data_IF_263698667890
#
_entry.id   IF_263698667890
#
_cell.length_a   1.000
_cell.length_b   1.000
_cell.length_c   1.000
_cell.angle_alpha   90.00
_cell.angle_beta   90.00
_cell.angle_gamma   90.00
#
_symmetry.space_group_name_H-M   'P 1'
#
loop_
_entity.id
_entity.type
_entity.pdbx_description
1 polymer ?
#
# COMPACT_ATOMS: atom_id res chain seq x y z
N UNK A 1 -21.57 -49.47 12.52
CA UNK A 1 -21.36 -48.79 13.75
C UNK A 1 -20.56 -47.93 13.28
N UNK A 2 -20.47 -46.65 14.19
CA UNK A 2 -19.49 -45.50 14.45
C UNK A 2 -19.17 -44.92 13.34
N UNK A 3 -19.26 -44.14 12.22
CA UNK A 3 -19.47 -42.50 12.18
C UNK A 3 -18.50 -41.91 12.93
N UNK A 4 -17.88 -40.45 12.31
CA UNK A 4 -16.75 -40.15 13.08
C UNK A 4 -16.74 -39.09 12.15
N UNK A 5 -17.81 -38.21 11.61
CA UNK A 5 -17.34 -36.78 11.05
C UNK A 5 -16.65 -35.57 12.09
N UNK A 6 -15.32 -35.36 11.93
CA UNK A 6 -14.92 -33.88 12.84
C UNK A 6 -13.98 -32.91 11.38
N UNK A 7 -14.31 -32.03 11.42
CA UNK A 7 -13.51 -30.78 10.53
C UNK A 7 -14.42 -30.23 9.75
N UNK A 8 -16.00 -29.47 10.33
CA UNK A 8 -16.34 -28.35 9.96
C UNK A 8 -16.96 -27.38 11.02
N UNK A 9 -15.84 -26.91 11.20
CA UNK A 9 -16.95 -25.89 12.88
C UNK A 9 -16.00 -24.34 12.49
N UNK A 10 -15.35 -24.25 12.22
CA UNK A 10 -14.11 -23.24 12.14
C UNK A 10 -14.52 -21.89 11.01
N UNK A 11 -15.28 -22.18 9.77
CA UNK A 11 -15.01 -21.34 8.50
C UNK A 11 -16.64 -20.79 8.22
N UNK A 12 -17.93 -21.88 8.94
CA UNK A 12 -19.19 -21.14 9.15
C UNK A 12 -19.20 -20.22 10.13
N UNK A 13 -18.30 -19.62 10.90
CA UNK A 13 -18.69 -18.93 11.97
C UNK A 13 -18.07 -16.96 11.02
N UNK A 14 -17.32 -17.44 10.54
CA UNK A 14 -17.17 -15.65 9.79
C UNK A 14 -17.77 -15.31 8.46
N UNK A 15 -18.29 -16.19 8.07
CA UNK A 15 -19.55 -16.67 6.64
C UNK A 15 -20.33 -15.85 6.87
N UNK A 16 -21.26 -16.50 7.97
CA UNK A 16 -22.54 -15.68 8.83
C UNK A 16 -22.45 -14.53 9.54
N UNK A 17 -21.23 -14.05 9.50
CA UNK A 17 -21.33 -12.21 10.07
C UNK A 17 -21.34 -11.37 9.59
N UNK A 18 -20.74 -11.82 7.86
CA UNK A 18 -20.87 -11.29 6.83
C UNK A 18 -22.32 -10.73 6.07
N UNK A 19 -22.72 -12.24 5.96
CA UNK A 19 -24.40 -11.92 4.78
C UNK A 19 -25.03 -11.53 5.94
N UNK A 20 -24.88 -11.33 6.96
CA UNK A 20 -25.90 -10.87 8.56
C UNK A 20 -25.62 -9.02 8.32
N UNK A 21 -24.39 -8.56 7.99
CA UNK A 21 -23.93 -7.07 7.87
C UNK A 21 -24.42 -6.58 6.49
N UNK A 22 -24.43 -7.63 5.29
CA UNK A 22 -24.82 -7.00 3.61
C UNK A 22 -26.70 -6.64 3.34
N UNK A 23 -27.34 -7.52 4.72
CA UNK A 23 -28.90 -7.63 4.61
C UNK A 23 -29.18 -6.25 5.68
N UNK A 24 -28.26 -5.99 6.80
CA UNK A 24 -28.82 -4.98 7.60
C UNK A 24 -29.03 -3.34 6.86
N UNK A 25 -30.17 -2.59 6.34
CA UNK A 25 -30.08 -1.17 5.99
C UNK A 25 -29.10 -0.53 7.03
N UNK A 26 -27.43 -0.70 6.87
CA UNK A 26 -26.31 0.53 7.41
C UNK A 26 -26.88 1.53 6.79
N UNK A 27 -26.99 2.36 8.67
CA UNK A 27 -26.98 4.14 7.93
C UNK A 27 -25.49 4.40 7.44
N UNK A 28 -25.16 4.26 5.85
CA UNK A 28 -24.21 5.01 6.07
C UNK A 28 -23.93 6.39 6.12
N UNK A 29 -22.85 7.13 5.91
CA UNK A 29 -23.46 9.01 6.52
C UNK A 29 -24.00 9.15 5.01
N UNK A 30 -24.45 10.10 5.02
CA UNK A 30 -25.43 10.50 4.06
C UNK A 30 -24.16 11.59 3.35
N UNK A 31 -23.05 11.72 3.10
CA UNK A 31 -21.79 12.10 2.62
C UNK A 31 -21.89 10.83 1.48
N UNK A 32 -21.24 9.43 2.15
CA UNK A 32 -21.02 8.72 1.37
C UNK A 32 -21.97 8.22 0.04
N UNK A 33 -23.30 8.10 0.62
CA UNK A 33 -24.81 8.06 -0.02
C UNK A 33 -24.68 9.10 -1.61
N UNK A 34 -24.47 10.31 -1.32
CA UNK A 34 -24.38 11.29 -2.22
C UNK A 34 -23.01 10.97 -3.19
N UNK A 35 -21.81 10.49 -2.62
CA UNK A 35 -20.76 10.57 -3.35
C UNK A 35 -21.20 9.03 -4.61
N UNK A 36 -22.01 8.19 -4.10
CA UNK A 36 -22.64 7.06 -4.96
C UNK A 36 -23.72 7.37 -5.45
N UNK A 37 -24.39 8.36 -5.57
CA UNK A 37 -25.25 8.92 -6.63
C UNK A 37 -25.23 8.89 -8.31
N UNK A 38 -25.67 7.76 -8.82
CA UNK A 38 -25.36 7.59 -10.26
C UNK A 38 -24.52 8.50 -11.26
N UNK A 39 -23.33 7.75 -11.13
CA UNK A 39 -22.54 8.23 -12.75
C UNK A 39 -22.11 7.29 -13.38
N UNK A 40 -22.52 7.78 -14.76
CA UNK A 40 -22.73 6.32 -15.94
C UNK A 40 -21.38 5.56 -16.04
N UNK A 41 -21.33 4.83 -15.91
CA UNK A 41 -19.87 3.98 -17.02
C UNK A 41 -18.65 3.64 -16.51
N UNK A 42 -17.86 3.92 -17.40
CA UNK A 42 -16.34 3.80 -17.28
C UNK A 42 -15.60 4.33 -16.67
N UNK A 43 -15.72 5.16 -16.47
CA UNK A 43 -15.40 6.67 -15.78
C UNK A 43 -14.84 6.55 -14.27
N UNK A 44 -15.91 6.12 -13.78
CA UNK A 44 -15.95 6.42 -12.35
C UNK A 44 -15.00 5.58 -11.57
N UNK A 45 -14.54 4.05 -11.76
CA UNK A 45 -13.53 3.62 -11.34
C UNK A 45 -11.71 4.04 -11.54
N UNK A 46 -11.76 4.80 -12.51
CA UNK A 46 -10.94 5.80 -12.84
C UNK A 46 -10.48 7.08 -11.89
N UNK A 47 -11.83 7.45 -11.69
CA UNK A 47 -11.96 9.22 -10.88
C UNK A 47 -11.77 8.54 -9.38
N UNK A 48 -12.47 7.74 -9.07
CA UNK A 48 -11.84 7.02 -7.63
C UNK A 48 -10.62 7.13 -6.82
N UNK A 49 -9.78 6.10 -8.25
CA UNK A 49 -8.45 5.94 -8.10
C UNK A 49 -7.86 6.55 -8.12
N UNK A 50 -7.85 7.75 -8.98
CA UNK A 50 -7.30 8.93 -9.75
C UNK A 50 -7.31 10.05 -8.04
N UNK A 51 -8.61 10.00 -7.27
CA UNK A 51 -8.69 10.85 -5.91
C UNK A 51 -8.07 10.15 -5.38
N UNK A 52 -8.01 8.50 -4.80
CA UNK A 52 -7.76 7.82 -3.69
C UNK A 52 -5.83 8.03 -4.21
N UNK A 53 -5.23 7.49 -4.87
CA UNK A 53 -3.62 7.46 -5.33
C UNK A 53 -3.14 9.01 -5.51
N UNK A 54 -4.37 10.27 -5.79
CA UNK A 54 -3.71 11.83 -5.44
C UNK A 54 -4.05 12.29 -4.80
N UNK A 55 -4.39 11.70 -3.26
CA UNK A 55 -4.24 11.73 -2.22
C UNK A 55 -3.11 11.51 -1.29
N UNK A 56 -2.90 9.99 -1.97
CA UNK A 56 -1.81 9.57 -1.25
C UNK A 56 0.04 10.23 -1.92
N UNK A 57 -0.44 10.51 -2.68
CA UNK A 57 0.93 11.52 -3.86
C UNK A 57 0.59 12.51 -2.97
N UNK A 58 -0.53 13.75 -2.61
CA UNK A 58 -0.19 14.57 -1.77
C UNK A 58 0.14 14.70 -0.55
N UNK A 59 0.05 13.43 0.33
CA UNK A 59 0.34 13.06 1.91
C UNK A 59 2.51 13.42 1.39
N UNK A 60 2.57 12.30 0.60
CA UNK A 60 4.24 12.32 0.16
C UNK A 60 4.35 13.84 -0.14
N UNK A 61 3.87 14.61 -0.64
CA UNK A 61 4.16 15.75 -0.67
C UNK A 61 3.84 16.62 0.43
N UNK A 62 3.62 16.99 1.13
CA UNK A 62 3.08 17.42 2.63
C UNK A 62 4.23 16.74 3.39
N UNK A 63 4.40 15.71 3.50
CA UNK A 63 5.74 15.13 4.25
C UNK A 63 6.77 15.58 3.50
N UNK A 64 6.81 15.71 2.53
CA UNK A 64 8.52 15.95 1.62
C UNK A 64 8.54 17.67 2.06
N UNK A 65 7.26 18.64 2.44
CA UNK A 65 7.39 19.93 2.77
C UNK A 65 7.93 20.46 3.96
N UNK A 66 7.84 19.14 4.92
CA UNK A 66 8.50 19.39 6.21
C UNK A 66 9.96 19.86 6.22
N UNK A 67 10.63 19.66 5.55
CA UNK A 67 12.19 20.09 4.90
C UNK A 67 12.11 21.72 4.90
N UNK A 68 11.26 22.41 4.85
CA UNK A 68 11.01 24.09 4.89
C UNK A 68 11.27 24.29 6.87
N UNK A 69 10.35 23.46 7.30
CA UNK A 69 10.23 23.35 9.20
C UNK A 69 11.54 23.14 9.43
N UNK A 70 12.06 21.94 9.35
CA UNK A 70 13.03 21.21 9.82
C UNK A 70 14.43 21.68 9.21
N UNK A 71 15.04 22.36 9.64
CA UNK A 71 16.69 22.97 9.69
C UNK A 71 17.38 21.86 10.22
N UNK A 72 17.20 21.21 11.40
CA UNK A 72 17.74 20.08 12.45
C UNK A 72 17.85 18.73 11.50
N UNK A 73 19.01 17.85 11.84
CA UNK A 73 18.14 16.31 11.84
C UNK A 73 16.94 15.63 12.63
N UNK A 74 15.80 15.27 12.16
CA UNK A 74 15.47 14.66 12.95
C UNK A 74 15.61 13.16 13.85
N UNK A 75 15.16 13.07 15.06
CA UNK A 75 16.07 12.29 15.91
C UNK A 75 15.60 10.91 14.78
N UNK A 76 16.95 10.14 15.34
CA UNK A 76 16.72 8.95 14.83
C UNK A 76 15.97 7.73 15.27
N UNK A 77 15.42 8.39 16.52
CA UNK A 77 14.07 7.99 17.22
C UNK A 77 12.77 7.59 16.47
N UNK A 78 12.73 8.94 16.60
CA UNK A 78 11.63 9.69 15.40
C UNK A 78 11.85 8.91 14.02
N UNK A 79 12.54 8.97 13.22
CA UNK A 79 13.12 8.15 11.85
C UNK A 79 12.52 6.92 12.23
N UNK A 80 13.16 5.69 13.08
CA UNK A 80 12.72 4.44 13.32
C UNK A 80 10.85 4.36 13.51
N UNK A 81 10.38 5.51 14.46
CA UNK A 81 8.75 5.22 14.54
C UNK A 81 8.29 5.76 13.65
N UNK A 82 8.80 6.33 12.38
CA UNK A 82 7.98 6.54 11.12
C UNK A 82 7.79 5.59 10.49
N UNK A 83 9.23 4.99 10.20
CA UNK A 83 9.42 3.67 9.10
C UNK A 83 8.97 2.61 9.51
N UNK A 84 9.42 2.35 11.12
CA UNK A 84 7.91 1.42 11.42
C UNK A 84 6.62 1.45 11.19
N UNK A 85 6.45 2.38 11.59
CA UNK A 85 4.46 2.57 11.32
C UNK A 85 4.41 2.87 9.94
N UNK A 86 5.07 2.92 9.02
CA UNK A 86 4.92 2.79 7.52
C UNK A 86 4.76 1.23 7.42
N UNK A 87 5.88 0.97 7.81
CA UNK A 87 6.01 -0.94 7.82
C UNK A 87 4.70 -1.76 8.17
N UNK A 88 4.24 -1.49 9.71
CA UNK A 88 3.04 -1.86 10.15
C UNK A 88 1.70 -1.88 9.33
N UNK A 89 1.66 -0.15 8.61
CA UNK A 89 0.27 -0.10 8.17
C UNK A 89 0.49 -1.03 6.77
N UNK A 90 1.60 -1.07 6.18
CA UNK A 90 2.00 -1.63 4.73
C UNK A 90 1.12 -3.31 5.16
N UNK A 91 2.10 -4.29 6.23
CA UNK A 91 1.66 -5.19 6.66
C UNK A 91 0.32 -5.66 6.59
N UNK A 92 -0.40 -4.70 7.37
CA UNK A 92 -2.35 -4.62 7.63
C UNK A 92 -3.09 -4.54 6.70
N UNK A 93 -2.64 -3.47 5.51
CA UNK A 93 -2.97 -3.63 4.03
C UNK A 93 -2.88 -4.78 2.98
N UNK A 94 -1.57 -5.11 2.84
CA UNK A 94 -1.33 -6.53 2.34
C UNK A 94 -2.25 -7.69 2.62
N UNK A 95 -2.32 -7.60 3.74
CA UNK A 95 -3.49 -9.36 4.30
C UNK A 95 -4.68 -8.38 4.02
N UNK A 96 -5.37 -7.62 4.79
CA UNK A 96 -6.89 -7.54 4.64
C UNK A 96 -7.33 -6.41 3.24
N UNK A 97 -6.47 -5.60 2.63
CA UNK A 97 -7.18 -4.89 1.65
C UNK A 97 -6.73 -6.04 0.42
N UNK A 98 -5.83 -6.64 0.38
CA UNK A 98 -5.08 -6.84 -1.03
C UNK A 98 -5.26 -8.97 -0.63
N UNK A 99 -4.26 -9.26 -0.20
CA UNK A 99 -4.53 -11.31 -0.15
C UNK A 99 -6.25 -11.36 0.40
N UNK A 100 -6.89 -10.81 1.03
CA UNK A 100 -8.41 -11.08 1.56
C UNK A 100 -9.29 -11.11 0.68
N UNK A 101 -9.35 -10.35 -0.06
CA UNK A 101 -9.83 -9.78 -1.26
C UNK A 101 -9.57 -10.58 -2.48
N UNK A 102 -8.31 -11.10 -2.46
CA UNK A 102 -7.94 -11.74 -3.61
C UNK A 102 -8.16 -13.35 -3.53
N UNK A 103 -8.41 -13.59 -2.39
CA UNK A 103 -8.88 -15.23 -1.85
C UNK A 103 -10.31 -15.39 -2.43
N UNK A 104 -11.04 -14.56 -1.47
CA UNK A 104 -12.43 -14.36 -1.80
C UNK A 104 -13.15 -13.88 -3.08
N UNK A 105 -12.49 -13.52 -4.02
CA UNK A 105 -12.82 -12.98 -5.46
C UNK A 105 -12.13 -14.76 -6.48
N UNK A 106 -11.38 -14.93 -6.00
CA UNK A 106 -10.97 -16.28 -6.69
C UNK A 106 -11.52 -17.41 -6.56
N UNK A 107 -11.90 -17.54 -5.40
CA UNK A 107 -13.17 -18.03 -4.52
C UNK A 107 -14.64 -18.21 -5.32
N UNK A 108 -15.18 -16.78 -5.24
CA UNK A 108 -16.19 -16.23 -5.98
C UNK A 108 -16.10 -16.82 -7.66
N UNK A 109 -15.19 -17.04 -8.44
CA UNK A 109 -14.75 -17.10 -9.42
C UNK A 109 -14.67 -18.77 -9.81
N UNK A 110 -14.73 -19.68 -8.58
CA UNK A 110 -15.22 -20.66 -8.40
C UNK A 110 -13.60 -21.47 -8.41
N UNK A 111 -12.31 -21.01 -8.31
CA UNK A 111 -11.13 -20.82 -8.57
C UNK A 111 -10.90 -21.70 -6.72
N UNK A 112 -9.59 -22.29 -6.89
CA UNK A 112 -8.98 -22.14 -4.70
C UNK A 112 -8.56 -21.04 -4.87
N UNK A 113 -8.92 -20.61 -3.73
CA UNK A 113 -8.63 -19.20 -3.20
C UNK A 113 -6.76 -18.99 -3.48
N UNK A 114 -6.63 -20.07 -2.50
CA UNK A 114 -4.91 -20.00 -2.42
C UNK A 114 -4.14 -19.97 -3.58
N UNK A 115 -4.58 -20.54 -5.00
CA UNK A 115 -3.47 -20.32 -6.13
C UNK A 115 -3.58 -19.04 -6.41
N UNK A 116 -4.25 -18.33 -6.96
CA UNK A 116 -3.80 -16.87 -6.91
C UNK A 116 -3.58 -16.22 -6.09
N UNK A 117 -3.72 -16.25 -4.72
CA UNK A 117 -3.08 -15.53 -3.36
C UNK A 117 -1.77 -16.15 -3.60
N UNK A 118 -1.07 -17.30 -3.23
CA UNK A 118 0.23 -17.60 -3.49
C UNK A 118 0.94 -17.50 -4.52
N UNK A 119 0.37 -17.47 -5.93
CA UNK A 119 0.87 -17.86 -7.13
C UNK A 119 1.16 -16.14 -7.62
N UNK A 120 0.08 -15.05 -7.64
CA UNK A 120 0.04 -13.60 -7.03
C UNK A 120 1.37 -13.11 -6.31
N UNK A 121 1.08 -13.49 -5.35
CA UNK A 121 2.19 -12.89 -3.74
C UNK A 121 3.72 -13.38 -4.80
N UNK A 122 3.91 -14.45 -4.88
CA UNK A 122 5.21 -14.89 -5.11
C UNK A 122 5.85 -14.22 -6.40
N UNK A 123 4.78 -13.64 -7.68
CA UNK A 123 5.02 -12.72 -8.80
C UNK A 123 5.38 -11.56 -8.37
N UNK A 124 4.78 -11.02 -7.27
CA UNK A 124 5.11 -9.51 -6.99
C UNK A 124 6.46 -9.81 -6.01
N UNK A 125 6.68 -10.59 -5.18
CA UNK A 125 8.04 -10.88 -4.49
C UNK A 125 9.30 -11.25 -5.80
N UNK A 126 9.07 -11.48 -6.54
CA UNK A 126 9.94 -11.98 -7.78
C UNK A 126 10.14 -10.97 -9.09
N UNK A 127 8.96 -10.00 -9.40
CA UNK A 127 9.11 -8.60 -9.14
C UNK A 127 10.09 -7.57 -9.03
N UNK A 128 9.68 -7.42 -7.49
CA UNK A 128 10.23 -6.46 -7.00
C UNK A 128 11.69 -6.90 -6.35
N UNK A 129 12.29 -8.24 -6.67
CA UNK A 129 13.49 -8.79 -6.56
C UNK A 129 13.98 -8.79 -7.55
N UNK A 130 13.61 -9.05 -9.03
CA UNK A 130 14.21 -8.27 -10.23
C UNK A 130 14.39 -7.14 -10.40
N UNK A 131 13.81 -5.77 -9.97
CA UNK A 131 13.59 -4.87 -9.91
C UNK A 131 15.17 -4.08 -9.09
N UNK A 132 15.03 -4.43 -8.22
CA UNK A 132 16.72 -4.37 -7.20
C UNK A 132 17.68 -4.78 -7.88
N UNK A 133 17.59 -6.31 -8.47
CA UNK A 133 18.90 -6.65 -9.12
C UNK A 133 19.02 -5.99 -10.83
N UNK A 134 18.27 -5.56 -11.02
CA UNK A 134 18.39 -4.56 -12.18
C UNK A 134 18.51 -3.28 -12.26
N UNK A 135 18.26 -2.82 -11.17
CA UNK A 135 18.12 -1.27 -11.56
C UNK A 135 19.30 -0.63 -10.48
N UNK A 136 20.19 -0.05 -10.70
CA UNK A 136 20.97 0.82 -9.37
C UNK A 136 20.13 1.72 -8.63
N UNK A 137 20.28 1.05 -7.42
CA UNK A 137 19.70 1.47 -6.59
C UNK A 137 19.99 2.24 -5.60
N UNK A 138 19.71 2.57 -3.90
CA UNK A 138 20.35 3.41 -2.45
C UNK A 138 19.92 2.72 -1.51
N UNK A 139 19.46 2.38 -0.46
CA UNK A 139 18.96 2.45 0.39
C UNK A 139 19.35 3.50 1.58
N UNK A 140 18.33 4.09 2.08
CA UNK A 140 18.79 4.79 3.24
C UNK A 140 19.43 4.58 4.54
N UNK A 141 20.31 4.78 4.94
CA UNK A 141 21.71 4.87 5.51
C UNK A 141 22.56 3.83 4.67
N UNK A 142 22.07 3.22 3.81
CA UNK A 142 23.70 2.43 2.63
C UNK A 142 24.39 2.82 2.51
N UNK A 143 25.81 2.51 2.66
CA UNK A 143 27.00 2.93 1.99
C UNK A 143 27.56 3.29 1.01
N UNK A 144 27.24 2.08 0.02
CA UNK A 144 27.40 1.31 -1.22
C UNK A 144 25.59 1.17 -1.81
N UNK A 145 25.84 1.56 -3.80
CA UNK A 145 24.59 1.65 -4.34
C UNK A 145 24.90 -0.50 -4.21
N UNK A 146 23.28 -0.74 -4.28
CA UNK A 146 22.86 -2.01 -4.50
C UNK A 146 22.29 -2.32 -6.35
N UNK A 147 22.31 -3.12 -6.82
CA UNK A 147 21.80 -3.73 -8.35
C UNK A 147 23.74 -3.61 -9.44
N UNK A 148 22.93 -3.11 -10.62
CA UNK A 148 24.34 -2.83 -11.14
C UNK A 148 25.03 -1.66 -11.44
N UNK A 149 26.06 -1.87 -11.47
CA UNK A 149 26.91 -0.66 -11.12
C UNK A 149 26.51 0.25 -12.02
N UNK A 150 26.05 1.60 -11.46
CA UNK A 150 26.02 2.93 -11.92
C UNK A 150 26.77 4.37 -11.28
N UNK A 151 26.77 5.43 -12.50
CA UNK A 151 27.67 6.56 -12.17
C UNK A 151 26.56 7.41 -11.75
N UNK A 152 25.63 7.03 -11.55
CA UNK A 152 24.62 7.93 -10.75
C UNK A 152 25.09 8.41 -9.50
N UNK A 153 24.83 9.76 -9.28
CA UNK A 153 24.83 10.42 -7.52
C UNK A 153 24.04 9.40 -6.88
N UNK A 154 24.12 9.53 -5.52
CA UNK A 154 24.07 8.63 -4.65
C UNK A 154 22.24 9.41 -4.18
N UNK A 155 21.96 10.67 -4.40
CA UNK A 155 21.33 11.58 -4.75
C UNK A 155 20.15 10.75 -5.26
N UNK A 156 20.29 10.67 -6.18
CA UNK A 156 19.35 9.65 -7.73
C UNK A 156 18.97 8.88 -7.47
N UNK A 157 20.42 7.92 -7.31
CA UNK A 157 19.93 6.12 -6.91
C UNK A 157 18.64 6.11 -5.28
N UNK A 158 18.96 7.15 -4.54
CA UNK A 158 17.63 7.06 -3.31
C UNK A 158 16.62 7.57 -3.72
N UNK A 159 16.60 8.77 -4.26
CA UNK A 159 14.89 9.20 -5.49
C UNK A 159 14.48 8.00 -5.73
N UNK A 160 15.43 7.08 -6.63
CA UNK A 160 15.07 6.05 -7.71
C UNK A 160 14.65 4.84 -6.98
N UNK A 161 15.33 4.66 -5.98
CA UNK A 161 14.69 3.51 -4.72
C UNK A 161 13.09 3.41 -4.26
N UNK A 162 12.99 4.85 -3.67
CA UNK A 162 11.74 4.95 -3.00
C UNK A 162 10.93 5.54 -4.25
N UNK A 163 10.99 6.11 -5.41
CA UNK A 163 10.02 5.79 -6.70
C UNK A 163 9.41 4.65 -7.13
N UNK A 164 10.16 3.91 -6.72
CA UNK A 164 10.15 2.21 -7.39
C UNK A 164 8.76 1.65 -6.12
N UNK A 165 9.21 1.86 -4.94
CA UNK A 165 8.26 1.80 -4.13
C UNK A 165 7.10 1.74 -4.36
N UNK A 166 6.89 3.41 -4.29
CA UNK A 166 5.69 3.73 -4.84
C UNK A 166 4.56 2.79 -5.89
N UNK A 167 5.28 2.98 -6.41
CA UNK A 167 4.41 1.56 -7.78
C UNK A 167 3.64 0.58 -7.16
N UNK A 168 4.03 -0.02 -6.30
CA UNK A 168 2.85 -1.58 -5.56
C UNK A 168 2.08 -0.27 -4.84
N UNK A 169 2.19 0.71 -4.71
CA UNK A 169 1.54 1.28 -3.19
C UNK A 169 0.43 2.03 -4.67
N UNK A 170 0.23 2.37 -5.28
CA UNK A 170 -0.23 3.07 -6.08
C UNK A 170 -1.01 1.93 -7.08
N UNK A 171 -0.57 1.04 -7.31
CA UNK A 171 -1.65 -0.08 -7.81
C UNK A 171 -2.12 -1.11 -6.81
N UNK A 172 -1.70 -1.32 -5.75
CA UNK A 172 -2.90 -1.30 -4.47
C UNK A 172 -3.95 -0.92 -4.67
N UNK A 173 -3.96 0.38 -4.63
CA UNK A 173 -5.07 1.83 -4.09
C UNK A 173 -6.00 0.93 -5.51
N UNK A 174 -4.91 1.29 -6.43
CA UNK A 174 -5.94 1.42 -8.22
C UNK A 174 -6.78 -0.16 -8.44
N UNK A 175 -6.08 -1.31 -8.00
CA UNK A 175 -6.73 -2.61 -8.27
C UNK A 175 -7.78 -2.56 -7.27
N UNK A 176 -7.80 -1.93 -5.73
CA UNK A 176 -9.19 -2.19 -4.89
C UNK A 176 -10.45 -1.21 -5.49
N UNK A 177 -9.71 -0.20 -6.07
CA UNK A 177 -10.80 0.83 -6.56
C UNK A 177 -11.69 -0.19 -7.91
N UNK A 178 -10.76 -1.12 -8.42
CA UNK A 178 -11.27 -1.92 -9.40
C UNK A 178 -11.76 -3.24 -9.32
N UNK A 179 -11.84 -3.39 -7.91
CA UNK A 179 -12.28 -4.88 -7.47
C UNK A 179 -14.13 -4.45 -7.16
N UNK A 180 -14.04 -2.99 -6.33
CA UNK A 180 -15.36 -2.83 -5.90
C UNK A 180 -16.26 -2.16 -7.76
N UNK A 181 -15.70 -1.35 -8.13
CA UNK A 181 -16.29 -1.43 -9.80
C UNK A 181 -16.57 -2.56 -10.58
N UNK A 182 -16.06 -4.03 -10.34
CA UNK A 182 -16.27 -5.08 -10.55
C UNK A 182 -17.50 -5.46 -10.15
N UNK A 183 -18.08 -5.33 -8.91
CA UNK A 183 -18.78 -5.80 -8.23
C UNK A 183 -20.55 -4.56 -8.14
N UNK A 184 -20.17 -4.28 -9.11
CA UNK A 184 -21.29 -3.61 -9.51
C UNK A 184 -21.16 -1.61 -8.63
N UNK A 185 -20.08 -1.78 -8.39
CA UNK A 185 -19.70 -0.29 -7.61
C UNK A 185 -20.32 -0.72 -5.97
N UNK A 186 -20.63 -1.77 -5.59
CA UNK A 186 -20.62 -2.00 -4.22
C UNK A 186 -19.99 -1.29 -3.41
N UNK A 187 -20.76 -0.30 -2.19
CA UNK A 187 -20.39 0.94 -1.45
C UNK A 187 -19.26 0.08 -0.52
N UNK A 188 -19.41 -1.01 0.13
CA UNK A 188 -18.71 -1.78 1.41
C UNK A 188 -17.51 -1.87 0.44
N UNK A 189 -17.09 -1.88 -0.44
CA UNK A 189 -15.70 -2.00 -1.55
C UNK A 189 -14.87 -1.21 -1.52
N UNK A 190 -15.86 -0.10 -1.80
CA UNK A 190 -15.45 1.38 -1.92
C UNK A 190 -14.94 2.14 -0.95
N UNK A 191 -15.76 1.88 0.52
CA UNK A 191 -15.29 2.29 1.60
C UNK A 191 -14.00 1.41 1.89
N UNK A 192 -14.27 0.15 1.50
CA UNK A 192 -12.88 -0.36 2.02
C UNK A 192 -11.29 -0.19 1.12
N UNK A 193 -11.58 0.08 0.03
CA UNK A 193 -10.95 0.85 -1.03
C UNK A 193 -10.41 2.30 -0.42
N UNK A 194 -11.29 3.18 0.02
CA UNK A 194 -11.10 4.02 0.62
C UNK A 194 -10.24 4.32 1.78
N UNK A 195 -10.55 2.73 3.04
CA UNK A 195 -9.66 3.64 3.96
C UNK A 195 -8.01 2.80 3.43
N UNK A 196 -7.93 1.64 2.65
CA UNK A 196 -6.26 1.32 1.69
C UNK A 196 -6.12 2.91 1.65
N UNK A 197 -6.49 3.42 1.16
CA UNK A 197 -6.24 4.71 0.50
C UNK A 197 -5.65 6.45 1.77
N UNK A 198 -6.38 5.93 2.64
CA UNK A 198 -6.26 7.14 3.71
C UNK A 198 -5.25 6.07 4.36
N UNK A 199 -5.02 4.98 5.02
CA UNK A 199 -3.92 4.28 5.28
C UNK A 199 -2.76 4.41 4.88
N UNK A 200 -2.85 4.15 3.50
CA UNK A 200 -1.65 4.46 2.51
C UNK A 200 -0.99 6.11 2.84
N UNK A 201 -2.30 6.77 2.80
CA UNK A 201 -1.45 8.38 2.54
C UNK A 201 -1.29 8.89 3.81
N UNK A 202 -1.97 7.95 4.91
CA UNK A 202 -0.78 8.53 6.33
C UNK A 202 0.64 7.80 6.75
N UNK A 203 0.58 6.60 5.91
CA UNK A 203 1.98 6.53 5.74
C UNK A 203 3.52 7.12 4.94
N UNK A 204 2.50 7.54 3.77
CA UNK A 204 3.42 8.29 2.71
C UNK A 204 3.35 9.65 3.61
N UNK A 205 3.42 10.53 4.42
CA UNK A 205 3.37 11.43 5.05
C UNK A 205 4.73 11.13 5.67
N UNK A 206 5.25 9.97 6.49
CA UNK A 206 6.46 10.29 7.36
C UNK A 206 7.32 9.77 5.91
N UNK A 207 7.17 9.24 5.00
CA UNK A 207 7.97 8.52 3.85
C UNK A 207 8.49 9.87 3.11
N UNK A 208 7.66 10.52 2.79
CA UNK A 208 7.85 12.09 1.82
C UNK A 208 9.36 12.67 2.47
N UNK A 209 8.64 12.98 4.16
CA UNK A 209 9.84 13.19 4.77
C UNK A 209 11.15 12.72 4.74
N UNK A 210 10.79 11.29 4.99
CA UNK A 210 12.62 10.30 4.64
C UNK A 210 13.41 10.71 3.65
N UNK A 211 12.56 11.01 2.52
CA UNK A 211 13.60 11.40 0.85
C UNK A 211 14.00 12.80 1.40
N UNK A 212 13.06 14.21 2.08
CA UNK A 212 13.39 15.50 1.52
C UNK A 212 14.42 15.48 2.81
N UNK A 213 14.56 15.49 3.43
CA UNK A 213 14.95 15.78 5.01
C UNK A 213 16.42 15.29 4.48
N UNK A 214 16.64 14.12 4.40
CA UNK A 214 18.20 13.86 4.17
C UNK A 214 18.74 14.14 2.90
N UNK A 215 17.88 14.63 1.80
CA UNK A 215 18.63 15.23 0.63
C UNK A 215 19.03 16.47 1.31
N UNK A 216 18.16 17.31 2.01
CA UNK A 216 18.41 18.75 2.14
C UNK A 216 20.09 18.61 3.18
N UNK A 217 19.89 17.60 4.15
CA UNK A 217 21.18 17.36 4.49
C UNK A 217 22.62 17.07 3.91
N UNK A 218 22.48 16.66 2.58
CA UNK A 218 23.32 16.21 1.77
C UNK A 218 23.71 17.50 1.18
N UNK A 219 23.28 18.79 1.25
CA UNK A 219 23.02 20.39 0.66
C UNK A 219 22.42 20.59 -0.12
N UNK A 220 21.55 19.73 -0.49
CA UNK A 220 20.29 20.08 -1.81
C UNK A 220 19.87 21.72 -1.30
N UNK A 221 19.59 22.62 -1.79
CA UNK A 221 18.58 23.13 -1.61
C UNK A 221 17.06 22.78 -1.37
N UNK A 222 16.60 23.54 -0.10
CA UNK A 222 15.22 23.10 0.47
C UNK A 222 14.07 22.58 -0.55
N UNK A 223 14.29 23.72 -1.52
CA UNK A 223 12.69 23.06 -2.96
C UNK A 223 13.24 22.17 -3.45
N UNK A 224 14.41 22.09 -4.07
CA UNK A 224 14.95 20.67 -4.64
C UNK A 224 14.84 19.63 -3.75
N UNK A 225 14.97 19.45 -2.36
CA UNK A 225 14.90 18.14 -2.14
C UNK A 225 13.08 18.44 -1.72
N UNK A 226 12.48 19.35 -1.38
CA UNK A 226 11.18 19.35 -1.47
C UNK A 226 10.31 18.35 -3.18
N UNK A 227 10.95 18.72 -4.10
CA UNK A 227 10.46 18.76 -5.33
C UNK A 227 10.98 17.71 -5.55
N UNK A 228 11.77 16.89 -5.29
CA UNK A 228 12.39 15.54 -5.77
C UNK A 228 11.88 14.22 -4.58
N UNK A 229 11.46 15.12 -3.22
CA UNK A 229 10.51 14.14 -2.20
C UNK A 229 9.15 14.19 -2.77
N UNK A 230 8.55 15.36 -3.13
CA UNK A 230 7.19 15.04 -3.82
C UNK A 230 6.85 14.09 -5.53
N UNK A 231 8.04 14.39 -6.07
CA UNK A 231 8.02 13.68 -7.33
C UNK A 231 8.09 12.04 -7.26
N UNK A 232 8.54 11.72 -6.20
CA UNK A 232 8.86 10.22 -5.71
C UNK A 232 7.25 9.83 -5.93
N UNK A 233 6.25 10.41 -4.71
CA UNK A 233 4.71 10.56 -5.15
C UNK A 233 3.82 10.25 -6.56
N UNK A 234 4.51 10.91 -7.29
CA UNK A 234 3.71 10.90 -8.59
C UNK A 234 3.30 9.62 -9.35
N UNK A 235 4.55 8.48 -9.32
CA UNK A 235 4.70 6.99 -9.91
C UNK A 235 2.93 6.57 -9.03
N UNK A 236 2.13 6.74 -8.10
CA UNK A 236 1.36 6.87 -7.60
C UNK A 236 -0.34 6.74 -8.01
N UNK A 237 -0.61 8.15 -8.76
CA UNK A 237 -1.66 7.78 -9.21
C UNK A 237 -1.43 7.45 -11.30
N UNK A 238 0.00 7.32 -11.74
CA UNK A 238 -0.30 7.03 -12.57
C UNK A 238 -0.37 5.83 -12.66
N UNK A 239 0.25 4.38 -12.05
CA UNK A 239 0.09 3.24 -11.70
C UNK A 239 -1.33 2.98 -10.71
N UNK A 240 -2.15 4.02 -10.35
CA UNK A 240 -3.22 3.20 -9.64
C UNK A 240 -4.09 3.63 -10.96
N UNK A 241 -3.78 4.56 -11.44
CA UNK A 241 -4.93 4.75 -12.96
C UNK A 241 -4.64 3.49 -14.23
N UNK A 242 -3.35 3.07 -14.03
CA UNK A 242 -2.76 2.13 -15.28
C UNK A 242 -3.43 0.76 -14.02
N UNK A 243 -3.76 0.43 -13.13
CA UNK A 243 -3.83 -1.05 -12.65
C UNK A 243 -5.34 -1.20 -12.57
N UNK A 244 -6.39 0.35 -12.79
CA UNK A 244 -7.87 0.14 -12.88
C UNK A 244 -7.96 -0.36 -13.98
N UNK A 245 -6.94 0.50 -14.77
CA UNK A 245 -7.31 0.33 -16.69
C UNK A 245 -7.30 -0.81 -17.40
N UNK A 246 -5.75 -1.63 -16.25
CA UNK A 246 -5.75 -3.42 -16.38
C UNK A 246 -6.50 -4.43 -15.99
N UNK A 247 -7.20 -3.95 -15.09
CA UNK A 247 -7.94 -5.00 -14.11
C UNK A 247 -9.28 -4.82 -14.96
N UNK A 248 -9.71 -3.57 -15.41
CA UNK A 248 -10.82 -3.64 -15.90
C UNK A 248 -11.00 -4.46 -17.61
N UNK A 249 -9.81 -4.50 -18.20
CA UNK A 249 -9.33 -5.07 -19.22
C UNK A 249 -8.92 -6.73 -19.01
N UNK A 250 -8.93 -6.87 -17.96
CA UNK A 250 -8.17 -8.43 -17.64
C UNK A 250 -8.79 -9.30 -16.03
N UNK A 251 -10.30 -8.76 -16.21
CA UNK A 251 -10.95 -9.45 -14.90
C UNK A 251 -10.92 -10.50 -14.53
N UNK A 252 -10.84 -11.70 -15.20
CA UNK A 252 -10.02 -12.76 -14.30
C UNK A 252 -8.77 -13.19 -13.56
N UNK A 253 -7.86 -12.03 -13.95
CA UNK A 253 -6.44 -11.94 -13.81
C UNK A 253 -6.75 -10.90 -12.39
N UNK A 254 -8.07 -10.12 -11.80
CA UNK A 254 -7.63 -9.67 -10.52
C UNK A 254 -7.14 -9.57 -9.76
N UNK A 255 -8.21 -11.33 -9.16
CA UNK A 255 -7.25 -12.34 -7.71
C UNK A 255 -5.63 -12.10 -7.71
N UNK A 256 -5.53 -12.01 -9.02
CA UNK A 256 -3.65 -12.61 -9.10
C UNK A 256 -2.82 -11.32 -8.95
N UNK A 257 -3.77 -9.95 -9.24
CA UNK A 257 -2.89 -8.43 -9.48
C UNK A 257 -3.35 -8.20 -7.81
N UNK A 258 -4.06 -8.11 -7.33
CA UNK A 258 -4.42 -8.20 -5.77
C UNK A 258 -3.44 -8.88 -5.21
N UNK A 259 -3.18 -9.88 -5.11
CA UNK A 259 -2.18 -10.40 -4.51
C UNK A 259 -0.63 -10.19 -5.02
N UNK A 260 -0.53 -10.05 -6.29
CA UNK A 260 0.69 -9.33 -6.93
C UNK A 260 1.22 -8.09 -6.16
N UNK A 261 0.03 -7.15 -5.81
CA UNK A 261 0.26 -5.97 -5.32
C UNK A 261 1.01 -6.35 -3.93
N UNK A 262 0.04 -7.20 -2.93
CA UNK A 262 0.61 -7.48 -1.50
C UNK A 262 1.73 -8.32 -1.91
N UNK A 263 2.16 -8.82 -2.56
CA UNK A 263 3.44 -9.66 -2.46
C UNK A 263 4.62 -8.54 -2.76
N UNK A 264 4.56 -7.71 -3.99
CA UNK A 264 5.35 -6.48 -4.25
C UNK A 264 5.37 -5.73 -2.72
N UNK A 265 4.25 -5.17 -1.81
CA UNK A 265 4.50 -4.37 -0.73
C UNK A 265 5.15 -5.11 0.07
N UNK A 266 4.96 -6.05 0.85
CA UNK A 266 5.70 -6.65 1.68
C UNK A 266 6.91 -7.24 1.40
N UNK A 267 7.34 -7.55 0.07
CA UNK A 267 8.90 -7.66 -0.60
C UNK A 267 9.91 -6.14 0.33
N UNK A 268 8.99 -5.12 -0.34
CA UNK A 268 9.71 -3.68 0.25
C UNK A 268 9.64 -3.60 1.64
N UNK A 269 8.72 -3.82 2.66
CA UNK A 269 8.36 -3.89 3.74
C UNK A 269 9.24 -4.77 4.68
N UNK A 270 9.86 -6.14 4.31
CA UNK A 270 10.78 -6.81 4.85
C UNK A 270 12.05 -6.28 4.16
N UNK A 271 12.88 -6.07 3.04
CA UNK A 271 13.56 -5.76 2.76
C UNK A 271 14.35 -4.25 3.25
N UNK A 272 13.70 -3.24 3.07
CA UNK A 272 13.89 -1.98 3.44
C UNK A 272 12.97 -1.78 4.87
N UNK A 273 11.89 -1.57 5.38
CA UNK A 273 11.34 -0.50 6.11
C UNK A 273 11.51 -0.93 7.65
N UNK A 274 11.48 -2.64 7.56
CA UNK A 274 11.68 -3.38 9.03
C UNK A 274 13.33 -3.24 9.09
N UNK A 275 14.05 -3.39 8.05
CA UNK A 275 16.09 -3.23 8.87
C UNK A 275 16.07 -1.96 8.47
N UNK A 276 15.25 -0.98 8.31
CA UNK A 276 15.89 0.95 8.54
C UNK A 276 15.06 1.40 9.70
N UNK A 277 14.07 0.50 10.50
CA UNK A 277 13.25 0.89 11.39
C UNK A 277 14.03 0.40 12.56
N UNK A 278 15.31 -0.60 12.26
CA UNK A 278 15.45 -0.95 13.62
C UNK A 278 17.71 -0.67 13.48
N UNK A 279 17.83 0.18 12.38
CA UNK A 279 19.09 0.53 12.37
C UNK A 279 19.53 1.27 13.52
N UNK A 280 20.99 1.08 14.31
CA UNK A 280 21.85 1.13 15.43
C UNK A 280 21.63 0.65 16.55
N UNK A 281 21.29 1.08 17.58
CA UNK A 281 21.38 0.48 19.23
C UNK A 281 19.90 -0.17 19.01
N UNK A 282 20.31 -1.02 19.94
CA UNK A 282 19.00 -2.28 20.37
C UNK A 282 17.86 -1.07 20.97
N UNK A 283 16.62 -0.87 20.44
CA UNK A 283 15.92 0.08 21.09
C UNK A 283 14.76 -0.55 20.84
N UNK A 284 12.99 -0.89 21.24
CA UNK A 284 11.75 -1.20 20.72
C UNK A 284 11.40 0.02 20.11
N UNK A 285 11.85 1.10 19.62
CA UNK A 285 10.54 2.22 19.27
C UNK A 285 10.49 1.84 17.66
N UNK A 286 11.52 1.01 16.77
CA UNK A 286 10.44 0.99 15.68
C UNK A 286 10.03 -0.31 15.40
N UNK A 287 9.79 -1.26 16.83
CA UNK A 287 8.80 -2.09 16.96
C UNK A 287 7.22 -1.98 17.23
N UNK A 288 7.84 -0.68 18.43
CA UNK A 288 6.03 -0.01 18.82
C UNK A 288 5.55 0.65 17.77
N UNK A 289 6.68 1.32 16.43
CA UNK A 289 6.06 1.78 15.21
C UNK A 289 5.61 0.79 14.52
N UNK A 290 5.75 -0.38 14.40
CA UNK A 290 5.40 -1.14 13.71
C UNK A 290 4.05 -1.55 14.29
N UNK A 291 4.29 -1.65 15.30
CA UNK A 291 2.42 -2.63 15.76
C UNK A 291 1.96 -1.15 15.85
N UNK A 292 2.05 0.09 15.97
CA UNK A 292 1.03 1.21 16.07
C UNK A 292 0.47 1.14 14.48
N UNK A 293 1.44 0.96 13.54
CA UNK A 293 1.01 1.12 12.13
C UNK A 293 -0.09 0.19 11.66
N UNK A 294 0.55 -0.82 11.84
CA UNK A 294 -0.52 -2.29 12.11
C UNK A 294 -1.85 -2.45 12.48
N UNK A 295 -2.13 -1.75 13.78
CA UNK A 295 -3.30 -1.51 14.44
C UNK A 295 -4.30 -0.29 14.20
N UNK A 296 -3.49 0.38 13.32
CA UNK A 296 -4.08 1.76 13.30
C UNK A 296 -5.45 0.90 11.69
N UNK A 297 -4.12 0.75 10.99
CA UNK A 297 -4.63 0.16 9.43
C UNK A 297 -5.99 -1.06 9.45
N UNK A 298 -5.47 -1.72 10.46
CA UNK A 298 -6.15 -3.47 10.87
C UNK A 298 -7.45 -2.55 11.63
N UNK A 299 -7.48 -1.30 12.22
CA UNK A 299 -8.50 -0.71 12.37
C UNK A 299 -9.33 -0.17 11.39
N UNK A 300 -9.19 0.84 10.55
CA UNK A 300 -9.50 1.33 9.44
C UNK A 300 -10.02 -0.17 8.29
N UNK A 301 -9.30 -0.55 8.17
CA UNK A 301 -9.75 -1.97 6.90
C UNK A 301 -11.44 -2.84 7.75
N UNK A 302 -11.56 -2.84 9.04
CA UNK A 302 -11.99 -3.50 10.24
C UNK A 302 -13.33 -2.94 10.15
N UNK A 303 -13.05 -1.47 10.12
CA UNK A 303 -14.17 -0.20 10.75
C UNK A 303 -14.64 0.25 9.27
N UNK A 304 -14.15 0.36 8.62
CA UNK A 304 -14.40 0.82 7.56
C UNK A 304 -15.28 0.08 6.01
N UNK A 305 -13.84 -1.13 6.06
CA UNK A 305 -14.19 -2.04 5.02
C UNK A 305 -15.42 -3.03 5.76
#
# INVERSE_FOLDING_TARGET
MLAGGRGSCAVGLFDKGRHALYNGGGKYPMVLKMLFAKGEGSMQPVLWAAGGTGFTCLMTALGASMVFFFRKRVSAGAQRIFLGFAAGVMVAAAVWSLLIPAIEEAESSGLPGWLPAAGGFLLGVLFLLAMDYLMPHLHLGAEKPEGRSSSWKRTTLLIFAVTLHNIPEGMAVGFSFALAAQHGNDPALYASAMALAIGMGIQNFPEGAAISLPLRQEGLPAWKSFLYGALSGVVEPIFGILAVLVAGSLQPLLPWLLAFAAGAMLYVVVEELIPEAHLGEHSNVGTLGVMAGFLVMMVLDTALG
#
